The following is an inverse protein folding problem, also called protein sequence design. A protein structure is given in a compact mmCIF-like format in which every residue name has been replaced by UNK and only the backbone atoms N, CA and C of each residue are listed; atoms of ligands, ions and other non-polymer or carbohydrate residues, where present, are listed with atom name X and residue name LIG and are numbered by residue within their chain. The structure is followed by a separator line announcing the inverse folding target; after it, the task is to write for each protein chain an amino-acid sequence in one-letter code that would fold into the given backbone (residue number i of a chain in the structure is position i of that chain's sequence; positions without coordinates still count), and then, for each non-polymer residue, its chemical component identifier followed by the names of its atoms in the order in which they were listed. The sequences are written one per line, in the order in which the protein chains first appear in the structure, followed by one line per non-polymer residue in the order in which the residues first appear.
data_IF_886575631135
#
_entry.id   IF_886575631135
#
_cell.length_a   1.000
_cell.length_b   1.000
_cell.length_c   1.000
_cell.angle_alpha   90.00
_cell.angle_beta   90.00
_cell.angle_gamma   90.00
#
_symmetry.space_group_name_H-M   'P 1'
#
loop_
_entity.id
_entity.type
_entity.pdbx_description
1 polymer ?
#
# COMPACT_ATOMS: atom_id res chain seq x y z
N UNK A 1 -14.44 2.35 -100.22
CA UNK A 1 -14.68 0.98 -100.65
C UNK A 1 -13.92 0.43 -99.18
N UNK A 2 -14.63 -0.55 -98.08
CA UNK A 2 -13.97 -1.34 -97.26
C UNK A 2 -14.79 -0.70 -95.75
N UNK A 3 -14.92 -1.18 -95.52
CA UNK A 3 -15.51 -1.92 -93.85
C UNK A 3 -14.67 -2.43 -93.18
N UNK A 4 -14.48 -1.86 -91.65
CA UNK A 4 -14.32 -3.20 -90.88
C UNK A 4 -14.66 -2.93 -90.05
N UNK A 5 -15.61 -3.31 -89.21
CA UNK A 5 -15.73 -4.72 -88.43
C UNK A 5 -15.34 -3.59 -86.99
N UNK A 6 -16.62 -3.60 -85.97
CA UNK A 6 -17.10 -3.58 -84.72
C UNK A 6 -16.12 -4.49 -83.78
N UNK A 7 -15.88 -4.45 -82.94
CA UNK A 7 -15.01 -5.25 -81.88
C UNK A 7 -15.13 -5.13 -80.30
N UNK A 8 -16.71 -5.45 -79.68
CA UNK A 8 -17.22 -5.38 -78.30
C UNK A 8 -16.12 -6.14 -77.79
N UNK A 9 -15.73 -5.08 -76.92
CA UNK A 9 -14.98 -5.82 -75.39
C UNK A 9 -15.78 -5.67 -74.23
N UNK A 10 -15.70 -6.94 -73.65
CA UNK A 10 -16.51 -7.24 -72.65
C UNK A 10 -15.79 -6.91 -71.45
N UNK A 11 -16.04 -5.83 -70.86
CA UNK A 11 -14.60 -5.32 -69.56
C UNK A 11 -15.69 -6.15 -67.88
N UNK A 12 -14.94 -7.35 -67.84
CA UNK A 12 -14.97 -7.93 -66.51
C UNK A 12 -14.62 -6.85 -65.28
N UNK A 13 -15.63 -6.26 -64.59
CA UNK A 13 -15.51 -5.69 -63.43
C UNK A 13 -14.95 -7.11 -62.30
N UNK A 14 -14.22 -6.81 -61.89
CA UNK A 14 -13.36 -7.57 -60.41
C UNK A 14 -14.01 -7.24 -59.43
N UNK A 15 -14.97 -7.56 -58.82
CA UNK A 15 -15.25 -7.44 -57.33
C UNK A 15 -14.52 -7.26 -56.30
N UNK A 16 -13.28 -7.09 -55.92
CA UNK A 16 -12.60 -6.93 -54.81
C UNK A 16 -13.52 -6.88 -53.29
N UNK A 17 -13.48 -7.64 -53.04
CA UNK A 17 -14.04 -8.00 -51.68
C UNK A 17 -13.13 -7.77 -50.35
N UNK A 18 -12.75 -6.70 -50.24
CA UNK A 18 -12.13 -6.00 -48.87
C UNK A 18 -12.90 -6.43 -47.55
N UNK A 19 -11.83 -7.43 -47.41
CA UNK A 19 -12.18 -8.42 -45.90
C UNK A 19 -11.61 -7.38 -45.23
N UNK A 20 -12.55 -6.26 -44.26
CA UNK A 20 -11.94 -5.91 -42.81
C UNK A 20 -11.85 -6.91 -42.05
N UNK A 21 -10.96 -7.29 -41.19
CA UNK A 21 -9.93 -7.85 -40.12
C UNK A 21 -10.13 -6.49 -39.03
N UNK A 22 -11.15 -6.87 -38.28
CA UNK A 22 -11.39 -6.25 -37.14
C UNK A 22 -10.20 -6.64 -36.39
N UNK A 23 -9.26 -6.31 -35.45
CA UNK A 23 -8.41 -6.48 -34.51
C UNK A 23 -9.09 -6.18 -33.62
N UNK A 24 -9.43 -6.64 -32.66
CA UNK A 24 -9.39 -6.45 -31.42
C UNK A 24 -8.86 -5.51 -30.54
N UNK A 25 -8.85 -4.55 -30.08
CA UNK A 25 -7.97 -3.88 -29.16
C UNK A 25 -7.87 -4.12 -27.82
N UNK A 26 -6.84 -5.00 -27.70
CA UNK A 26 -6.52 -5.43 -26.25
C UNK A 26 -6.82 -4.01 -25.74
N UNK A 27 -7.83 -3.56 -24.53
CA UNK A 27 -7.72 -2.65 -23.52
C UNK A 27 -6.74 -3.01 -22.72
N UNK A 28 -5.53 -2.81 -22.52
CA UNK A 28 -4.80 -3.09 -21.27
C UNK A 28 -5.48 -2.02 -20.04
N UNK A 29 -6.47 -3.42 -19.24
CA UNK A 29 -6.65 -3.00 -18.07
C UNK A 29 -5.33 -2.36 -16.99
N UNK A 30 -5.06 -0.95 -17.06
CA UNK A 30 -4.35 -0.09 -16.61
C UNK A 30 -4.48 -0.53 -14.95
N UNK A 31 -3.75 -1.37 -14.33
CA UNK A 31 -3.34 -1.25 -12.91
C UNK A 31 -3.10 -0.66 -11.94
N UNK A 32 -4.42 0.05 -11.50
CA UNK A 32 -4.15 1.21 -10.93
C UNK A 32 -3.58 1.04 -9.35
N UNK A 33 -2.33 1.09 -9.73
CA UNK A 33 -1.64 0.76 -8.25
C UNK A 33 -2.02 1.48 -7.78
N UNK A 34 -2.86 1.40 -6.44
CA UNK A 34 -3.64 1.93 -5.46
C UNK A 34 -2.82 2.14 -4.37
N UNK A 35 -2.57 3.67 -4.27
CA UNK A 35 -1.46 4.35 -3.46
C UNK A 35 -1.46 3.49 -1.82
N UNK A 36 -0.66 3.34 -1.09
CA UNK A 36 -0.54 2.23 -0.12
C UNK A 36 -1.33 3.43 1.10
N UNK A 37 -2.20 3.02 2.05
CA UNK A 37 -2.67 3.73 2.80
C UNK A 37 -2.06 4.21 3.57
N UNK A 38 -2.41 5.79 4.31
CA UNK A 38 -1.31 6.62 4.92
C UNK A 38 -1.32 5.68 6.28
N UNK A 39 -0.07 6.05 7.12
CA UNK A 39 0.14 5.82 8.17
C UNK A 39 -0.63 5.85 9.06
N UNK A 40 -0.75 5.13 10.25
CA UNK A 40 -1.77 5.67 11.67
C UNK A 40 -0.67 6.17 12.37
N UNK A 41 -0.58 7.97 12.50
CA UNK A 41 0.84 8.23 13.49
C UNK A 41 0.00 8.24 14.91
N UNK A 42 1.17 7.98 15.81
CA UNK A 42 1.33 7.35 16.69
C UNK A 42 2.30 8.72 17.32
N UNK A 43 2.12 9.66 18.74
CA UNK A 43 2.96 10.37 18.95
C UNK A 43 3.95 10.23 20.25
N UNK A 44 5.03 9.89 20.01
CA UNK A 44 6.07 9.55 21.56
C UNK A 44 6.23 10.73 22.10
N UNK A 45 5.36 10.70 23.35
CA UNK A 45 5.75 11.61 24.59
C UNK A 45 6.38 11.36 25.50
N UNK A 46 6.86 12.35 26.46
CA UNK A 46 7.34 11.76 27.54
C UNK A 46 6.50 10.91 28.37
N UNK A 47 6.65 9.84 29.28
CA UNK A 47 5.80 9.10 29.33
C UNK A 47 4.40 8.83 28.70
N UNK A 48 4.47 8.84 27.51
CA UNK A 48 3.03 8.35 27.11
C UNK A 48 2.85 7.84 25.08
N UNK A 49 2.82 7.48 25.06
CA UNK A 49 1.65 7.73 23.67
C UNK A 49 0.62 8.05 23.32
N UNK A 50 0.69 8.90 22.08
CA UNK A 50 -0.47 9.87 21.69
C UNK A 50 -1.03 9.32 19.96
N UNK A 51 -2.29 8.82 20.09
CA UNK A 51 -3.17 8.24 20.24
C UNK A 51 -2.77 6.54 21.48
N UNK A 52 -2.74 6.21 22.44
CA UNK A 52 -2.77 4.58 23.46
C UNK A 52 -3.55 3.92 22.34
N UNK A 53 -4.66 4.30 21.48
CA UNK A 53 -5.17 3.23 20.82
C UNK A 53 -5.16 3.62 19.67
N UNK A 54 -4.57 2.76 18.54
CA UNK A 54 -4.98 2.97 17.01
C UNK A 54 -5.83 1.36 16.53
N UNK A 55 -6.36 1.76 15.45
CA UNK A 55 -7.16 1.25 14.76
C UNK A 55 -6.45 1.04 13.24
N UNK A 56 -6.19 -0.15 12.51
CA UNK A 56 -5.60 -0.21 11.35
C UNK A 56 -6.58 -1.32 10.58
N UNK A 57 -6.36 -1.69 9.73
CA UNK A 57 -6.49 -2.49 8.26
C UNK A 57 -5.27 -3.58 8.32
N UNK A 58 -5.45 -5.02 8.42
CA UNK A 58 -4.67 -6.15 7.94
C UNK A 58 -3.75 -5.23 6.25
N UNK A 59 -2.56 -5.34 6.37
CA UNK A 59 -1.43 -4.17 5.65
C UNK A 59 -1.35 -2.82 5.97
N UNK A 60 -1.99 -2.52 6.72
CA UNK A 60 -2.13 -1.19 7.37
C UNK A 60 -0.81 -0.86 7.92
N UNK A 61 -0.05 0.42 8.49
CA UNK A 61 1.12 1.06 9.15
C UNK A 61 0.89 1.96 9.92
N UNK A 62 1.16 1.84 11.02
CA UNK A 62 1.86 2.59 12.03
C UNK A 62 3.11 3.43 11.98
N UNK A 63 3.11 4.93 12.51
CA UNK A 63 4.20 5.12 12.10
C UNK A 63 3.96 5.92 13.81
N UNK A 64 5.00 5.54 14.81
CA UNK A 64 5.55 6.77 15.84
C UNK A 64 6.47 7.83 15.50
N UNK A 65 6.12 8.90 15.95
CA UNK A 65 6.73 9.83 16.13
C UNK A 65 7.64 10.63 17.06
N UNK A 66 8.99 10.99 17.15
CA UNK A 66 9.25 11.51 18.32
C UNK A 66 9.01 12.70 18.29
N UNK A 67 8.97 13.37 17.19
CA UNK A 67 9.13 15.03 16.75
C UNK A 67 10.02 15.87 17.73
N UNK A 68 9.69 16.60 18.01
CA UNK A 68 10.62 17.59 18.80
C UNK A 68 10.27 17.69 20.18
N UNK A 69 9.17 16.80 20.70
CA UNK A 69 8.00 16.67 21.90
C UNK A 69 9.25 16.21 22.90
N UNK A 70 9.60 15.06 23.19
CA UNK A 70 10.15 14.17 24.59
C UNK A 70 11.31 14.90 24.75
N UNK A 71 11.38 15.00 25.70
CA UNK A 71 13.04 15.02 26.56
C UNK A 71 13.63 14.09 26.65
N UNK A 72 13.24 12.97 27.55
CA UNK A 72 13.91 11.83 27.54
C UNK A 72 13.66 11.02 26.28
N UNK A 73 14.59 9.97 26.48
CA UNK A 73 14.77 8.80 25.59
C UNK A 73 14.11 8.10 25.53
N UNK A 74 13.64 7.44 24.34
CA UNK A 74 11.88 6.45 24.57
C UNK A 74 12.41 5.48 23.20
N UNK A 75 11.49 3.99 23.61
CA UNK A 75 11.18 3.04 22.55
C UNK A 75 10.07 2.67 22.41
N UNK A 76 9.94 1.91 20.93
CA UNK A 76 8.34 1.40 20.97
C UNK A 76 9.03 -0.17 20.67
N UNK A 77 8.29 -1.19 21.76
CA UNK A 77 8.92 -2.59 22.22
C UNK A 77 6.84 -3.11 22.57
N UNK A 78 6.88 -4.27 21.20
CA UNK A 78 5.97 -5.39 21.02
C UNK A 78 6.31 -6.03 22.47
N UNK A 79 5.44 -6.30 23.27
CA UNK A 79 5.12 -6.98 24.26
C UNK A 79 4.32 -8.13 24.28
N UNK A 80 3.09 -7.71 23.99
CA UNK A 80 2.07 -8.90 23.54
C UNK A 80 1.61 -8.59 22.15
N UNK A 81 1.35 -9.96 21.20
CA UNK A 81 0.98 -9.54 20.01
C UNK A 81 0.05 -10.90 19.51
N UNK A 82 -0.41 -10.88 18.61
CA UNK A 82 -0.88 -12.08 17.86
C UNK A 82 0.12 -13.87 18.08
N UNK A 83 -0.74 -14.69 18.38
CA UNK A 83 0.11 -15.93 17.74
C UNK A 83 1.22 -15.90 16.52
N UNK A 84 2.60 -16.41 16.78
CA UNK A 84 3.34 -16.26 15.77
C UNK A 84 4.17 -15.15 15.17
N UNK A 85 3.18 -14.12 16.11
CA UNK A 85 4.42 -12.98 15.34
C UNK A 85 5.97 -12.51 16.31
N UNK A 86 6.61 -12.05 15.14
CA UNK A 86 7.90 -11.89 16.58
C UNK A 86 8.30 -10.88 16.78
N UNK A 87 8.09 -10.53 17.72
CA UNK A 87 8.22 -9.27 18.95
C UNK A 87 9.56 -8.51 18.09
N UNK A 88 10.66 -9.22 18.25
CA UNK A 88 11.87 -8.04 18.16
C UNK A 88 11.47 -7.56 16.51
N UNK A 89 10.45 -8.00 15.73
CA UNK A 89 10.08 -7.22 14.20
C UNK A 89 9.89 -5.97 14.26
N UNK A 90 9.06 -5.98 15.85
CA UNK A 90 8.25 -4.19 16.02
C UNK A 90 9.09 -3.68 17.57
N UNK A 91 9.72 -3.82 17.12
CA UNK A 91 11.10 -2.99 18.25
C UNK A 91 11.88 -2.05 17.71
N UNK A 92 11.45 -0.63 18.12
CA UNK A 92 12.62 0.55 18.07
C UNK A 92 13.73 0.66 18.53
N UNK A 93 15.13 1.29 18.08
CA UNK A 93 16.18 1.44 18.87
C UNK A 93 15.35 2.32 19.97
N UNK A 94 16.41 2.76 21.51
CA UNK A 94 15.90 3.89 22.09
C UNK A 94 16.42 5.03 21.26
N UNK A 95 15.55 5.85 21.35
CA UNK A 95 15.62 7.25 21.06
C UNK A 95 15.28 8.71 21.03
N UNK A 96 15.98 9.15 21.31
CA UNK A 96 15.93 10.60 21.77
C UNK A 96 15.51 11.30 20.31
N UNK A 97 14.43 12.71 20.62
CA UNK A 97 13.94 13.03 19.65
C UNK A 97 14.86 13.89 18.71
N UNK A 98 14.85 14.39 17.02
CA UNK A 98 13.81 13.60 16.46
C UNK A 98 13.99 12.59 16.30
N UNK A 99 13.18 11.50 15.91
CA UNK A 99 13.44 10.39 15.53
C UNK A 99 12.03 9.62 15.06
N UNK A 100 12.08 8.50 14.33
CA UNK A 100 10.58 8.10 13.73
C UNK A 100 10.81 6.57 13.16
N UNK A 101 9.74 5.61 13.88
CA UNK A 101 9.75 4.21 13.87
C UNK A 101 8.47 3.81 12.80
N UNK A 102 8.37 2.85 12.02
CA UNK A 102 7.04 2.60 11.18
C UNK A 102 7.25 1.40 11.26
N UNK A 103 5.90 0.68 11.10
CA UNK A 103 5.94 -0.92 10.77
C UNK A 103 4.26 -1.21 10.51
N UNK A 104 4.44 -2.37 9.29
CA UNK A 104 3.04 -2.55 8.48
C UNK A 104 2.78 -4.14 9.52
N UNK A 105 1.29 -4.05 9.96
CA UNK A 105 0.28 -4.99 10.42
C UNK A 105 -0.08 -6.12 9.47
N UNK A 106 0.95 -7.22 9.32
CA UNK A 106 0.24 -7.72 8.12
C UNK A 106 -0.88 -9.11 8.94
N UNK A 107 -0.85 -9.02 9.99
CA UNK A 107 -1.63 -10.62 10.89
C UNK A 107 -2.53 -9.42 11.87
N UNK A 108 -4.03 -10.04 11.70
CA UNK A 108 -5.17 -9.63 12.23
C UNK A 108 -5.01 -10.07 13.98
N UNK A 109 -5.13 -9.17 15.17
CA UNK A 109 -5.28 -8.67 16.28
C UNK A 109 -4.84 -7.74 16.75
N UNK A 110 -4.44 -7.65 18.17
CA UNK A 110 -4.46 -6.83 19.46
C UNK A 110 -2.42 -7.27 19.64
N UNK A 111 -1.81 -5.89 19.29
CA UNK A 111 -0.38 -5.71 19.24
C UNK A 111 -0.60 -5.16 20.62
N UNK A 112 0.51 -5.31 21.60
CA UNK A 112 0.43 -4.29 22.95
C UNK A 112 1.89 -3.51 22.60
N UNK A 113 2.06 -2.98 23.10
CA UNK A 113 3.58 -1.99 23.00
C UNK A 113 3.72 -1.47 24.16
N UNK A 114 4.98 -1.16 24.81
CA UNK A 114 5.23 -0.07 25.85
C UNK A 114 6.64 0.50 25.37
N UNK A 115 7.36 1.53 26.07
CA UNK A 115 7.90 1.81 26.43
C UNK A 115 9.19 1.44 27.26
N UNK A 116 10.45 0.63 26.93
CA UNK A 116 10.84 -0.33 28.10
C UNK A 116 11.44 0.12 29.11
N UNK A 117 11.94 1.66 28.49
CA UNK A 117 12.53 2.30 30.05
C UNK A 117 11.12 2.84 30.96
N UNK A 118 10.16 2.99 30.29
CA UNK A 118 8.78 3.30 31.27
C UNK A 118 7.76 2.74 30.95
N UNK A 119 8.15 1.30 31.89
CA UNK A 119 6.92 0.36 31.37
C UNK A 119 5.86 0.58 31.87
N UNK A 120 5.67 1.22 33.15
CA UNK A 120 4.62 1.23 34.16
C UNK A 120 3.65 1.51 33.27
N UNK A 121 3.61 3.07 32.54
CA UNK A 121 2.97 4.24 32.23
C UNK A 121 2.99 4.12 31.13
N UNK A 122 4.30 3.90 30.02
CA UNK A 122 4.17 4.24 28.83
C UNK A 122 3.72 2.68 28.13
N UNK A 123 2.22 2.83 27.50
CA UNK A 123 1.33 1.53 27.18
C UNK A 123 0.68 2.04 25.99
N UNK A 124 0.20 1.16 24.85
CA UNK A 124 -0.59 1.69 23.86
C UNK A 124 -0.83 0.26 23.27
N UNK A 125 -2.15 0.25 22.26
CA UNK A 125 -2.45 -1.08 21.74
C UNK A 125 -2.68 -0.52 20.30
N UNK A 126 -2.37 -1.60 19.22
CA UNK A 126 -2.41 -1.23 17.82
C UNK A 126 -3.49 -2.19 17.46
N UNK A 127 -4.76 -2.19 17.20
CA UNK A 127 -6.01 -3.45 17.00
C UNK A 127 -6.00 -3.63 15.49
N UNK A 128 -5.78 -4.41 14.95
CA UNK A 128 -5.39 -4.46 13.28
C UNK A 128 -6.99 -5.46 13.02
N UNK A 129 -7.45 -5.21 12.24
CA UNK A 129 -9.05 -5.68 11.71
C UNK A 129 -8.42 -6.55 10.32
N UNK A 130 -9.42 -7.52 10.12
CA UNK A 130 -9.22 -8.69 8.68
C UNK A 130 -9.88 -7.25 7.83
#
# INVERSE_FOLDING_TARGET
VRLSACRTGLATAALVLATAVAVPALAGAGESKQAAPKPKLVQVRDDYFAPELIKVRRGGRAKWDWGAGPTDAHDVALYKGPRGVKKGKFRSPVASAPFTFARTFRKAGTYRFWCTLHSDVMRMQVRVRR
#
